data_IF_302202946020
#
_entry.id   IF_302202946020
#
_cell.length_a   1.000
_cell.length_b   1.000
_cell.length_c   1.000
_cell.angle_alpha   90.00
_cell.angle_beta   90.00
_cell.angle_gamma   90.00
#
_symmetry.space_group_name_H-M   'P 1'
#
loop_
_entity.id
_entity.type
_entity.pdbx_description
1 polymer ?
#
# COMPACT_ATOMS: atom_id res chain seq x y z
N UNK A 1 -16.66 4.55 -26.99
CA UNK A 1 -15.36 5.09 -27.16
C UNK A 1 -14.11 4.35 -27.38
N UNK A 2 -13.14 4.83 -28.02
CA UNK A 2 -11.77 3.66 -28.96
C UNK A 2 -10.99 3.62 -27.25
N UNK A 3 -9.95 2.67 -27.93
CA UNK A 3 -9.24 2.51 -26.85
C UNK A 3 -7.96 3.45 -27.33
N UNK A 4 -7.80 4.36 -27.80
CA UNK A 4 -6.76 5.39 -28.24
C UNK A 4 -7.45 6.74 -27.61
N UNK A 5 -8.72 6.62 -27.06
CA UNK A 5 -9.60 7.68 -26.55
C UNK A 5 -9.78 7.54 -24.84
N UNK A 6 -9.86 6.55 -24.71
CA UNK A 6 -9.67 5.91 -23.11
C UNK A 6 -8.16 6.01 -22.60
N UNK A 7 -7.22 5.76 -23.42
CA UNK A 7 -6.06 5.96 -23.05
C UNK A 7 -5.42 7.27 -23.01
N UNK A 8 -5.96 8.40 -23.72
CA UNK A 8 -5.60 9.57 -23.62
C UNK A 8 -6.46 9.87 -22.34
N UNK A 9 -7.94 9.74 -22.00
CA UNK A 9 -8.45 10.17 -21.38
C UNK A 9 -7.51 10.00 -19.95
N UNK A 10 -7.32 8.81 -19.54
CA UNK A 10 -6.72 8.26 -18.21
C UNK A 10 -5.47 9.48 -17.96
N UNK A 11 -4.26 9.39 -19.56
CA UNK A 11 -3.17 10.23 -19.37
C UNK A 11 -3.56 12.06 -19.12
N UNK A 12 -4.56 11.98 -19.49
CA UNK A 12 -4.70 13.57 -19.07
C UNK A 12 -5.66 13.79 -17.83
N UNK A 13 -5.84 12.44 -16.88
CA UNK A 13 -6.40 12.46 -15.57
C UNK A 13 -4.98 12.47 -14.86
N UNK A 14 -4.07 11.78 -15.10
CA UNK A 14 -3.20 11.77 -14.57
C UNK A 14 -2.25 13.41 -14.52
N UNK A 15 -1.84 14.02 -15.40
CA UNK A 15 -1.37 14.86 -15.67
C UNK A 15 -2.27 16.24 -14.79
N UNK A 16 -3.65 16.03 -14.74
CA UNK A 16 -4.38 17.05 -13.94
C UNK A 16 -4.14 16.70 -12.25
N UNK A 17 -4.17 15.42 -11.97
CA UNK A 17 -3.67 15.22 -10.15
C UNK A 17 -2.34 15.73 -10.28
N UNK A 18 -1.11 15.82 -11.10
CA UNK A 18 0.06 16.06 -11.03
C UNK A 18 0.02 17.40 -10.71
N UNK A 19 -0.61 18.11 -11.62
CA UNK A 19 -0.69 19.68 -11.55
C UNK A 19 -1.12 19.92 -10.20
N UNK A 20 -2.49 19.44 -9.88
CA UNK A 20 -3.65 19.55 -8.90
C UNK A 20 -2.06 19.60 -7.19
N UNK A 21 -1.10 18.25 -7.12
CA UNK A 21 -0.22 18.18 -6.55
C UNK A 21 0.93 19.04 -6.34
N UNK A 22 1.56 19.29 -7.25
CA UNK A 22 2.26 20.53 -7.88
C UNK A 22 2.30 21.87 -7.25
N UNK A 23 0.90 22.72 -7.85
CA UNK A 23 0.34 23.70 -7.24
C UNK A 23 0.38 23.62 -5.59
N UNK A 24 -0.68 22.87 -4.85
CA UNK A 24 -1.00 22.45 -3.66
C UNK A 24 1.03 22.34 -2.65
N UNK A 25 1.71 21.93 -3.30
CA UNK A 25 3.26 21.62 -3.46
C UNK A 25 3.84 22.75 -3.02
N UNK A 26 3.62 23.61 -4.09
CA UNK A 26 4.39 25.02 -4.07
C UNK A 26 3.75 26.44 -2.60
N UNK A 27 2.17 26.20 -2.91
CA UNK A 27 1.56 26.58 -2.05
C UNK A 27 2.38 26.34 -0.22
N UNK A 28 1.91 24.97 0.02
CA UNK A 28 3.09 24.57 0.78
C UNK A 28 4.18 25.34 1.36
N UNK A 29 5.28 24.84 0.21
CA UNK A 29 6.49 25.62 0.02
C UNK A 29 6.56 27.39 0.94
N UNK A 30 5.84 27.80 -0.18
CA UNK A 30 5.47 29.05 -0.01
C UNK A 30 5.23 29.85 1.22
N UNK A 31 4.70 29.16 2.04
CA UNK A 31 4.21 28.85 3.53
C UNK A 31 5.58 29.09 4.42
N UNK A 32 6.46 28.11 4.06
CA UNK A 32 8.15 27.97 5.04
C UNK A 32 8.73 29.43 5.28
N UNK A 33 8.43 29.74 6.63
CA UNK A 33 9.71 30.66 7.07
C UNK A 33 10.47 30.16 8.27
N UNK A 34 11.64 30.54 8.36
CA UNK A 34 12.94 30.60 9.24
C UNK A 34 13.31 31.26 9.63
N UNK A 35 13.91 31.17 11.07
CA UNK A 35 13.97 32.27 12.12
C UNK A 35 16.10 31.77 11.83
N UNK A 36 16.05 31.42 11.58
CA UNK A 36 17.56 30.61 11.62
C UNK A 36 18.62 31.70 10.89
N UNK A 37 19.50 32.43 11.37
CA UNK A 37 20.07 33.46 10.92
C UNK A 37 21.60 32.67 10.34
N UNK A 38 21.98 31.37 10.02
CA UNK A 38 22.55 30.70 9.53
C UNK A 38 21.87 29.79 8.62
N UNK A 39 22.53 30.62 7.33
CA UNK A 39 22.65 30.00 5.66
C UNK A 39 22.47 28.20 5.43
N UNK A 40 23.05 27.93 6.36
CA UNK A 40 23.54 26.50 6.09
C UNK A 40 22.60 25.53 6.42
N UNK A 41 21.86 26.05 8.63
CA UNK A 41 20.89 25.75 8.90
C UNK A 41 19.93 26.29 8.09
N UNK A 42 19.55 27.13 7.86
CA UNK A 42 18.10 27.27 7.39
C UNK A 42 17.78 26.72 6.17
N UNK A 43 19.07 26.25 5.22
CA UNK A 43 18.66 25.55 4.11
C UNK A 43 18.52 23.56 4.46
N UNK A 44 19.20 23.31 5.24
CA UNK A 44 18.45 22.27 5.99
C UNK A 44 17.10 22.46 6.44
N UNK A 45 16.52 23.42 6.86
CA UNK A 45 15.47 23.07 7.55
C UNK A 45 14.39 23.72 6.27
N UNK A 46 14.72 24.27 5.30
CA UNK A 46 14.53 24.02 3.59
C UNK A 46 13.87 22.64 3.60
N UNK A 47 15.24 21.63 3.24
CA UNK A 47 14.47 20.65 2.67
C UNK A 47 13.97 19.21 3.74
N UNK A 48 14.13 19.40 4.92
CA UNK A 48 13.93 18.77 5.95
C UNK A 48 11.92 19.38 5.61
N UNK A 49 11.10 20.77 5.83
CA UNK A 49 10.28 20.83 5.39
C UNK A 49 9.79 20.64 3.78
N UNK A 50 10.09 20.87 2.67
CA UNK A 50 9.91 20.13 1.89
C UNK A 50 9.76 18.45 1.84
N UNK A 51 10.44 17.66 3.04
CA UNK A 51 10.46 16.17 2.60
C UNK A 51 8.92 16.49 3.47
N UNK A 52 8.63 17.06 4.43
CA UNK A 52 7.74 17.24 5.55
C UNK A 52 6.21 16.86 4.64
N UNK A 53 6.16 18.29 3.53
CA UNK A 53 4.96 18.71 2.53
C UNK A 53 4.71 17.42 1.81
N UNK A 54 5.54 16.89 1.24
CA UNK A 54 5.48 15.88 0.02
C UNK A 54 5.10 14.49 0.57
N UNK A 55 5.49 14.16 1.89
CA UNK A 55 5.00 13.20 2.79
C UNK A 55 3.86 13.59 3.28
N UNK A 56 3.07 14.42 3.72
CA UNK A 56 1.79 15.38 3.86
C UNK A 56 1.26 14.69 2.85
N UNK A 57 1.06 15.40 1.58
CA UNK A 57 0.19 15.37 0.12
C UNK A 57 0.42 13.68 0.18
N UNK A 58 1.41 13.43 -0.06
CA UNK A 58 1.22 11.24 -0.31
C UNK A 58 0.84 10.72 0.66
N UNK A 59 0.92 10.87 2.08
CA UNK A 59 0.16 10.51 2.67
C UNK A 59 -1.50 10.27 2.71
N UNK A 60 -2.08 11.81 2.38
CA UNK A 60 -3.36 12.20 2.04
C UNK A 60 -3.85 11.43 1.03
N UNK A 61 -3.19 11.51 -0.13
CA UNK A 61 -3.66 10.53 -0.88
C UNK A 61 -3.53 9.51 -1.32
N UNK A 62 -2.54 8.46 -0.38
CA UNK A 62 -2.51 6.95 -0.05
C UNK A 62 -3.67 6.68 0.80
N UNK A 63 -4.14 6.97 2.09
CA UNK A 63 -5.32 7.04 2.61
C UNK A 63 -6.56 7.22 2.03
N UNK A 64 -6.70 7.92 1.00
CA UNK A 64 -8.02 7.93 0.44
C UNK A 64 -8.22 7.11 -0.79
N UNK A 65 -7.23 7.31 -1.19
CA UNK A 65 -7.31 6.31 -2.64
C UNK A 65 -6.78 5.20 -2.83
N UNK A 66 -6.30 4.61 -1.52
CA UNK A 66 -6.08 2.85 -0.88
C UNK A 66 -7.48 2.47 -0.59
N UNK A 67 -8.22 3.31 -0.06
CA UNK A 67 -9.46 3.14 0.22
C UNK A 67 -10.64 2.65 -0.84
N UNK A 68 -10.75 3.63 -1.27
CA UNK A 68 -11.59 3.60 -2.37
C UNK A 68 -10.96 2.28 -3.92
N UNK A 69 -9.72 2.17 -4.18
CA UNK A 69 -9.22 1.27 -4.14
C UNK A 69 -8.98 -0.36 -4.20
N UNK A 70 -9.40 -0.50 -2.91
CA UNK A 70 -9.70 -1.98 -2.08
C UNK A 70 -11.29 -1.99 -2.58
N UNK A 71 -11.89 -0.83 -2.20
CA UNK A 71 -13.67 -0.64 -2.16
C UNK A 71 -13.83 -1.50 -3.63
N UNK A 72 -12.99 -0.83 -4.68
CA UNK A 72 -13.22 -1.03 -5.94
C UNK A 72 -12.93 -2.54 -6.33
N UNK A 73 -12.30 -3.06 -5.75
CA UNK A 73 -12.03 -4.29 -6.41
C UNK A 73 -12.69 -5.38 -5.73
N UNK A 74 -13.47 -5.60 -4.30
CA UNK A 74 -14.32 -6.08 -3.90
C UNK A 74 -15.69 -5.77 -4.44
N UNK A 75 -16.10 -4.64 -5.35
CA UNK A 75 -17.29 -4.50 -5.94
C UNK A 75 -17.12 -4.88 -7.07
N UNK A 76 -15.79 -5.11 -8.01
CA UNK A 76 -15.30 -5.64 -9.60
C UNK A 76 -15.88 -7.38 -8.79
N UNK A 77 -15.28 -7.56 -8.07
CA UNK A 77 -15.18 -9.32 -7.83
C UNK A 77 -16.44 -9.45 -7.39
N UNK A 78 -18.13 -8.57 -6.55
CA UNK A 78 -18.97 -9.09 -6.67
C UNK A 78 -19.73 -8.63 -8.01
N UNK A 79 -19.64 -8.00 -8.45
CA UNK A 79 -20.45 -7.67 -9.73
C UNK A 79 -19.73 -8.87 -10.94
N UNK A 80 -19.11 -9.33 -10.55
CA UNK A 80 -18.24 -10.59 -11.82
C UNK A 80 -19.06 -11.44 -11.52
N UNK A 81 -19.02 -12.33 -9.87
CA UNK A 81 -19.73 -12.79 -9.17
C UNK A 81 -21.54 -13.08 -9.79
N UNK A 82 -21.68 -12.30 -9.71
CA UNK A 82 -23.58 -11.67 -9.99
C UNK A 82 -23.84 -11.93 -11.12
N UNK A 83 -22.62 -11.55 -12.16
CA UNK A 83 -23.06 -11.54 -13.71
C UNK A 83 -22.73 -12.72 -14.20
N UNK A 84 -21.88 -13.19 -14.09
CA UNK A 84 -20.84 -14.45 -14.65
C UNK A 84 -21.04 -15.82 -13.90
N UNK A 85 -21.70 -15.75 -12.56
CA UNK A 85 -21.41 -17.39 -12.05
C UNK A 85 -19.87 -17.75 -11.36
N UNK A 86 -19.28 -16.92 -11.70
CA UNK A 86 -17.90 -17.49 -11.33
C UNK A 86 -17.19 -16.04 -11.33
N UNK A 87 -16.06 -15.94 -10.09
CA UNK A 87 -15.27 -14.53 -9.56
C UNK A 87 -14.19 -15.40 -9.12
N UNK A 88 -13.72 -16.78 -8.82
CA UNK A 88 -12.53 -17.23 -8.21
C UNK A 88 -11.81 -17.37 -9.42
N UNK A 89 -10.11 -17.50 -8.86
CA UNK A 89 -9.03 -17.70 -9.72
C UNK A 89 -8.87 -19.05 -10.08
N UNK A 90 -7.65 -19.52 -10.49
CA UNK A 90 -7.59 -20.44 -10.81
C UNK A 90 -5.66 -20.74 -9.44
N UNK A 91 -5.46 -21.09 -8.91
CA UNK A 91 -4.41 -20.75 -7.92
C UNK A 91 -3.19 -20.84 -9.00
N UNK A 92 -2.43 -20.17 -8.95
CA UNK A 92 -0.89 -19.78 -9.50
C UNK A 92 -1.24 -19.42 -11.05
N UNK A 93 -2.15 -19.29 -11.60
CA UNK A 93 -2.82 -18.72 -13.09
C UNK A 93 -3.41 -17.12 -12.85
N UNK A 94 -2.98 -16.88 -13.88
CA UNK A 94 -3.81 -15.57 -14.46
C UNK A 94 -4.73 -15.66 -15.56
N UNK A 95 -6.15 -15.49 -15.07
CA UNK A 95 -7.14 -15.75 -15.98
C UNK A 95 -7.94 -14.44 -15.91
N UNK A 96 -8.65 -14.03 -17.47
CA UNK A 96 -9.60 -13.20 -17.83
C UNK A 96 -10.72 -13.68 -17.29
N UNK A 97 -11.45 -12.46 -16.45
CA UNK A 97 -12.79 -13.03 -16.14
C UNK A 97 -13.68 -12.62 -16.89
N UNK A 98 -13.90 -11.01 -16.70
CA UNK A 98 -14.23 -10.52 -18.23
C UNK A 98 -13.20 -9.29 -18.92
N UNK A 99 -14.43 -9.20 -20.20
CA UNK A 99 -13.93 -8.60 -21.21
C UNK A 99 -14.85 -7.83 -22.36
N UNK A 100 -14.92 -6.11 -21.84
CA UNK A 100 -15.45 -5.45 -22.75
C UNK A 100 -14.95 -4.84 -23.92
N UNK A 101 -15.85 -3.83 -24.60
CA UNK A 101 -14.95 -3.52 -26.05
C UNK A 101 -13.86 -2.32 -25.30
N UNK A 102 -13.69 -2.11 -24.37
CA UNK A 102 -12.74 -1.25 -23.83
C UNK A 102 -12.22 -1.34 -22.26
N UNK A 103 -12.54 -2.38 -21.77
CA UNK A 103 -11.44 -2.89 -20.46
C UNK A 103 -11.74 -4.41 -20.21
N UNK A 104 -10.44 -5.16 -19.63
CA UNK A 104 -10.05 -6.16 -19.58
C UNK A 104 -10.40 -6.66 -17.85
N UNK A 105 -10.88 -7.41 -17.35
CA UNK A 105 -10.49 -7.86 -15.99
C UNK A 105 -10.13 -8.89 -16.19
N UNK A 106 -8.74 -9.02 -15.45
CA UNK A 106 -7.82 -10.21 -14.69
C UNK A 106 -7.72 -10.59 -13.46
N UNK A 107 -8.03 -11.81 -13.15
CA UNK A 107 -7.63 -12.22 -11.45
C UNK A 107 -6.63 -13.07 -11.45
N UNK A 108 -5.37 -12.95 -10.88
CA UNK A 108 -4.49 -13.65 -10.50
C UNK A 108 -4.65 -14.39 -8.70
N UNK A 109 -5.08 -15.61 -8.42
CA UNK A 109 -4.86 -16.34 -7.91
C UNK A 109 -3.49 -16.66 -7.17
N UNK A 110 -2.97 -16.30 -6.02
CA UNK A 110 -1.54 -17.11 -5.71
C UNK A 110 -1.93 -18.25 -5.29
N UNK A 111 -0.67 -19.56 -5.99
CA UNK A 111 -1.07 -20.53 -5.08
C UNK A 111 -1.16 -21.04 -3.80
N UNK A 112 -2.05 -21.64 -2.96
CA UNK A 112 -2.30 -21.66 -1.53
C UNK A 112 -0.70 -21.88 -0.94
N UNK A 113 -0.27 -21.20 -0.23
CA UNK A 113 1.04 -21.27 0.83
C UNK A 113 0.74 -22.82 1.37
N UNK A 114 1.10 -23.79 1.47
CA UNK A 114 1.10 -24.81 2.55
C UNK A 114 2.26 -24.31 3.59
N UNK A 115 1.38 -23.25 4.42
CA UNK A 115 1.99 -22.55 5.40
C UNK A 115 1.63 -23.74 6.96
N UNK A 116 2.61 -24.60 7.21
CA UNK A 116 2.73 -25.03 8.37
C UNK A 116 2.81 -24.34 9.47
N UNK A 117 2.03 -24.02 10.34
CA UNK A 117 1.58 -23.20 11.30
C UNK A 117 2.89 -23.72 12.28
N UNK A 118 3.24 -22.66 12.94
CA UNK A 118 4.79 -22.89 14.13
C UNK A 118 3.90 -23.96 15.29
N UNK A 119 2.66 -24.02 15.33
CA UNK A 119 1.91 -24.85 16.18
C UNK A 119 2.14 -25.79 15.60
N UNK A 120 1.59 -26.36 14.75
CA UNK A 120 1.49 -27.79 13.71
C UNK A 120 3.05 -27.82 13.70
N UNK A 121 4.09 -27.77 13.61
CA UNK A 121 5.57 -27.86 13.62
C UNK A 121 5.56 -28.66 15.11
N UNK A 122 5.55 -27.45 16.37
CA UNK A 122 5.85 -27.55 17.89
C UNK A 122 5.56 -29.29 18.54
N UNK A 123 4.22 -29.44 17.78
CA UNK A 123 3.29 -30.40 18.47
C UNK A 123 3.78 -31.96 17.56
N UNK A 124 4.37 -31.59 15.98
CA UNK A 124 4.93 -32.60 15.37
C UNK A 124 6.20 -32.99 16.08
N UNK A 125 7.40 -31.65 16.66
CA UNK A 125 8.56 -32.05 17.00
C UNK A 125 7.96 -32.64 18.99
N UNK A 126 6.97 -32.50 19.48
CA UNK A 126 6.57 -33.02 20.66
C UNK A 126 6.58 -34.44 20.62
N UNK A 127 5.61 -34.85 19.21
CA UNK A 127 5.25 -36.14 18.86
C UNK A 127 6.62 -36.90 18.60
N UNK A 128 7.50 -36.45 18.00
CA UNK A 128 8.87 -37.04 17.78
C UNK A 128 10.35 -37.25 19.00
N UNK A 129 9.93 -36.67 20.09
CA UNK A 129 10.23 -36.51 21.39
C UNK A 129 11.48 -35.66 21.37
N UNK A 130 11.48 -34.38 20.72
CA UNK A 130 12.10 -33.10 21.34
C UNK A 130 11.28 -32.55 23.08
N UNK A 131 12.40 -32.52 23.04
CA UNK A 131 12.23 -31.96 24.46
C UNK A 131 11.90 -30.51 24.62
N UNK A 132 10.52 -30.54 25.41
CA UNK A 132 9.26 -29.45 25.03
C UNK A 132 10.51 -28.04 26.02
N UNK A 133 11.54 -28.10 26.64
CA UNK A 133 12.54 -27.40 27.34
C UNK A 133 13.35 -26.38 26.51
N UNK A 134 13.68 -27.30 25.30
CA UNK A 134 14.10 -26.44 23.94
C UNK A 134 14.03 -26.23 23.11
N UNK A 135 12.90 -26.14 22.98
CA UNK A 135 11.96 -26.04 21.97
C UNK A 135 11.46 -24.39 22.42
N UNK A 136 10.63 -24.73 23.54
CA UNK A 136 10.35 -23.63 23.84
C UNK A 136 11.51 -22.45 24.68
N UNK A 137 13.13 -22.76 24.17
CA UNK A 137 14.08 -21.64 24.67
C UNK A 137 13.99 -21.13 23.13
N UNK A 138 13.85 -22.02 21.85
CA UNK A 138 14.10 -21.43 20.40
C UNK A 138 13.12 -20.72 19.85
N UNK A 139 11.95 -20.88 20.47
CA UNK A 139 10.88 -20.32 20.13
C UNK A 139 10.59 -18.82 20.72
N UNK A 140 11.14 -18.99 22.14
CA UNK A 140 11.50 -17.29 22.97
C UNK A 140 12.05 -16.53 22.13
N UNK A 141 13.75 -16.87 21.67
CA UNK A 141 14.41 -16.45 21.18
C UNK A 141 14.09 -15.98 19.66
N UNK A 142 13.21 -16.70 18.64
CA UNK A 142 12.70 -16.59 17.55
C UNK A 142 12.30 -15.60 17.60
N UNK A 143 10.70 -15.50 19.02
CA UNK A 143 10.01 -14.14 18.94
C UNK A 143 10.63 -12.80 19.80
N UNK A 144 11.86 -12.46 19.75
CA UNK A 144 12.60 -11.62 20.19
C UNK A 144 12.17 -10.36 19.61
N UNK A 145 11.47 -9.61 19.60
CA UNK A 145 10.25 -8.48 18.74
C UNK A 145 11.67 -7.49 18.05
N UNK A 146 11.58 -8.00 16.77
CA UNK A 146 12.21 -7.10 15.61
C UNK A 146 12.07 -5.67 16.04
N UNK A 147 12.80 -4.92 15.67
CA UNK A 147 12.43 -3.59 15.99
C UNK A 147 11.04 -3.07 15.18
N UNK A 148 10.51 -2.70 15.98
CA UNK A 148 8.88 -2.01 15.50
C UNK A 148 9.10 -1.35 14.55
N UNK A 149 7.97 -1.31 13.65
CA UNK A 149 8.02 0.09 12.08
C UNK A 149 7.91 1.10 12.92
N UNK A 150 8.70 2.07 12.33
CA UNK A 150 8.86 3.48 12.95
C UNK A 150 7.34 3.98 12.26
N UNK A 151 6.62 4.31 12.91
CA UNK A 151 5.30 5.42 12.20
C UNK A 151 6.00 6.74 12.11
N UNK A 152 5.71 7.71 11.43
CA UNK A 152 6.28 9.38 11.52
C UNK A 152 5.04 9.92 11.27
N UNK A 153 4.60 10.61 12.04
CA UNK A 153 2.98 11.39 11.95
C UNK A 153 3.72 12.71 11.97
N UNK A 154 3.40 13.49 11.29
CA UNK A 154 3.26 15.24 10.80
C UNK A 154 1.40 15.87 10.67
N UNK A 155 1.51 16.44 11.80
CA UNK A 155 -0.05 16.85 12.03
C UNK A 155 0.27 18.46 11.30
N UNK A 156 -0.73 19.25 11.04
CA UNK A 156 -0.84 20.87 10.73
C UNK A 156 -0.72 20.70 12.11
N UNK A 157 -0.51 22.36 12.46
CA UNK A 157 -0.76 22.82 13.38
C UNK A 157 -2.19 23.53 13.45
N UNK A 158 -3.10 23.52 14.58
CA UNK A 158 -4.06 24.32 13.91
C UNK A 158 -4.56 26.02 15.38
N UNK A 159 -4.62 27.02 14.74
CA UNK A 159 -5.14 28.12 15.07
C UNK A 159 -5.25 27.79 16.93
#
# INVERSE_FOLDING_TARGET
MKKSDLAQYLLDLDNNIDKIVDVLRSDLIAKFETKEKNNEAATHLFEVHIAMIDYVIASRINSLWKKSYDGSKIQLDEATHRVLGTSDGIPGETITLHRSNTLKFTKRQNKDSEAVTVTDLLNALARAGVEKGVVGKAYKMALKPKRGNTYYNVTAVED
#
